data_IF_609524734335
#
_entry.id   IF_609524734335
#
_cell.length_a   1.000
_cell.length_b   1.000
_cell.length_c   1.000
_cell.angle_alpha   90.00
_cell.angle_beta   90.00
_cell.angle_gamma   90.00
#
_symmetry.space_group_name_H-M   'P 1'
#
loop_
_entity.id
_entity.type
_entity.pdbx_description
1 polymer ?
#
# COMPACT_ATOMS: atom_id res chain seq x y z
N UNK A 1 -10.40 -13.58 -44.91
CA UNK A 1 -9.29 -12.35 -44.99
C UNK A 1 -10.54 -10.92 -45.45
N UNK A 2 -10.86 -10.29 -44.65
CA UNK A 2 -11.68 -9.13 -45.23
C UNK A 2 -10.79 -8.04 -44.47
N UNK A 3 -9.45 -7.66 -44.75
CA UNK A 3 -8.78 -6.30 -44.34
C UNK A 3 -10.06 -5.29 -44.44
N UNK A 4 -10.16 -4.83 -43.34
CA UNK A 4 -10.66 -3.21 -43.41
C UNK A 4 -10.15 -2.26 -43.98
N UNK A 5 -10.68 -1.86 -45.58
CA UNK A 5 -10.00 -0.96 -46.97
C UNK A 5 -10.23 0.29 -46.42
N UNK A 6 -10.60 0.58 -45.19
CA UNK A 6 -10.68 1.93 -44.38
C UNK A 6 -9.54 2.42 -43.48
N UNK A 7 -8.93 1.46 -43.00
CA UNK A 7 -8.11 1.30 -41.53
C UNK A 7 -7.10 2.88 -42.34
N UNK A 8 -7.37 3.89 -41.64
CA UNK A 8 -6.11 4.86 -42.13
C UNK A 8 -4.45 4.24 -41.78
N UNK A 9 -3.93 4.16 -43.02
CA UNK A 9 -2.59 3.39 -43.68
C UNK A 9 -1.81 4.53 -42.46
N UNK A 10 -1.52 4.81 -41.59
CA UNK A 10 -0.55 5.67 -40.87
C UNK A 10 1.24 5.50 -41.71
N UNK A 11 1.21 6.65 -42.31
CA UNK A 11 2.45 6.44 -42.83
C UNK A 11 4.00 5.96 -42.26
N UNK A 12 4.61 5.33 -43.23
CA UNK A 12 6.01 4.72 -41.82
C UNK A 12 6.89 5.39 -41.53
N UNK A 13 6.67 6.82 -41.60
CA UNK A 13 7.63 8.35 -41.00
C UNK A 13 6.67 8.60 -39.93
N UNK A 14 5.65 8.59 -39.72
CA UNK A 14 4.44 8.36 -38.59
C UNK A 14 5.18 7.31 -37.58
N UNK A 15 4.92 6.66 -38.04
CA UNK A 15 4.70 4.97 -37.13
C UNK A 15 6.13 4.95 -36.71
N UNK A 16 7.17 5.63 -37.02
CA UNK A 16 8.46 5.65 -36.65
C UNK A 16 9.01 6.63 -35.63
N UNK A 17 7.83 7.42 -35.82
CA UNK A 17 7.52 8.64 -34.07
C UNK A 17 7.13 8.40 -33.46
N UNK A 18 6.53 6.86 -32.92
CA UNK A 18 5.62 6.52 -31.98
C UNK A 18 6.95 6.08 -30.97
N UNK A 19 7.16 6.40 -29.55
CA UNK A 19 7.90 5.66 -28.41
C UNK A 19 8.10 4.19 -28.63
N UNK A 20 9.65 3.96 -28.10
CA UNK A 20 9.93 2.87 -28.00
C UNK A 20 8.96 1.65 -27.86
N UNK A 21 8.55 1.85 -26.30
CA UNK A 21 7.40 1.33 -25.56
C UNK A 21 6.56 0.97 -26.37
N UNK A 22 6.15 2.00 -27.60
CA UNK A 22 4.86 1.47 -28.06
C UNK A 22 4.89 0.45 -28.98
N UNK A 23 6.37 0.71 -29.85
CA UNK A 23 6.84 -0.32 -31.15
C UNK A 23 7.33 -1.19 -30.74
N UNK A 24 7.68 -1.58 -29.72
CA UNK A 24 8.21 -2.67 -29.26
C UNK A 24 6.83 -3.91 -28.25
N UNK A 25 5.75 -2.86 -28.64
CA UNK A 25 4.40 -4.00 -27.88
C UNK A 25 4.53 -5.24 -28.46
N UNK A 26 4.49 -6.08 -27.79
CA UNK A 26 4.25 -7.54 -28.04
C UNK A 26 2.93 -7.52 -28.64
N UNK A 27 2.86 -8.72 -29.69
CA UNK A 27 1.87 -9.08 -30.31
C UNK A 27 1.10 -9.96 -30.27
N UNK A 28 2.30 -11.13 -29.36
CA UNK A 28 1.74 -12.69 -29.31
C UNK A 28 2.15 -12.57 -27.48
N UNK A 29 1.24 -13.78 -26.95
CA UNK A 29 1.13 -14.05 -25.62
C UNK A 29 2.39 -14.75 -25.28
N UNK A 30 3.37 -15.13 -25.79
CA UNK A 30 5.03 -15.76 -26.36
C UNK A 30 5.95 -15.00 -26.12
N UNK A 31 5.38 -13.52 -26.80
CA UNK A 31 6.64 -12.28 -26.76
C UNK A 31 6.27 -11.91 -25.26
N UNK A 32 5.52 -11.98 -24.75
CA UNK A 32 5.47 -11.39 -22.97
C UNK A 32 6.61 -11.92 -22.05
N UNK A 33 7.55 -10.86 -21.93
CA UNK A 33 8.77 -10.77 -20.81
C UNK A 33 8.20 -10.49 -19.37
N UNK A 34 9.04 -11.39 -18.99
CA UNK A 34 8.49 -11.26 -17.39
C UNK A 34 7.70 -11.76 -16.57
N UNK A 35 6.57 -12.46 -17.17
CA UNK A 35 5.72 -12.99 -16.64
C UNK A 35 5.09 -14.53 -17.06
N UNK A 36 6.31 -15.38 -16.50
CA UNK A 36 6.38 -16.85 -17.13
C UNK A 36 4.99 -17.48 -16.26
N UNK A 37 5.02 -16.80 -15.04
CA UNK A 37 3.43 -17.38 -13.95
C UNK A 37 2.28 -17.29 -14.92
N UNK A 38 2.51 -16.34 -15.71
CA UNK A 38 0.85 -16.26 -16.47
C UNK A 38 0.57 -16.63 -17.84
N UNK A 39 2.22 -16.20 -18.20
CA UNK A 39 1.67 -16.31 -20.16
C UNK A 39 2.81 -17.60 -20.41
N UNK A 40 3.30 -18.26 -19.83
CA UNK A 40 4.27 -19.26 -20.27
C UNK A 40 3.06 -20.44 -20.17
N UNK A 41 4.42 -21.58 -20.84
CA UNK A 41 3.79 -23.00 -21.36
C UNK A 41 2.81 -23.34 -20.16
N UNK A 42 3.00 -23.20 -18.67
CA UNK A 42 2.34 -23.50 -17.79
C UNK A 42 1.52 -22.11 -17.05
N UNK A 43 1.55 -21.42 -17.68
CA UNK A 43 0.95 -20.12 -17.16
C UNK A 43 -0.58 -20.17 -16.84
N UNK A 44 -1.47 -19.35 -16.20
CA UNK A 44 -2.82 -19.58 -15.86
C UNK A 44 -3.24 -18.59 -17.07
N UNK A 45 -3.16 -17.63 -17.77
CA UNK A 45 -3.49 -17.29 -19.01
C UNK A 45 -3.56 -17.91 -20.33
N UNK A 46 -2.35 -18.39 -20.37
CA UNK A 46 -2.24 -19.71 -21.86
C UNK A 46 -3.36 -20.72 -21.56
N UNK A 47 -3.63 -21.05 -20.07
CA UNK A 47 -4.26 -22.68 -19.69
C UNK A 47 -5.85 -22.07 -20.55
N UNK A 48 -6.47 -20.79 -19.79
CA UNK A 48 -7.66 -19.95 -19.68
C UNK A 48 -7.65 -19.78 -21.36
N UNK A 49 -6.83 -19.25 -22.23
CA UNK A 49 -7.20 -19.71 -23.75
C UNK A 49 -7.12 -21.01 -24.06
N UNK A 50 -6.66 -21.71 -24.11
CA UNK A 50 -6.74 -22.92 -24.40
C UNK A 50 -8.19 -24.30 -23.97
N UNK A 51 -8.26 -23.72 -22.52
CA UNK A 51 -9.79 -23.82 -22.21
C UNK A 51 -10.92 -23.28 -22.82
N UNK A 52 -11.00 -21.83 -23.74
CA UNK A 52 -11.98 -21.28 -24.59
C UNK A 52 -13.23 -20.85 -23.23
N UNK A 53 -12.20 -20.75 -22.20
CA UNK A 53 -13.34 -20.58 -20.88
C UNK A 53 -12.27 -19.00 -20.01
N UNK A 54 -12.42 -17.75 -20.63
CA UNK A 54 -12.14 -16.61 -20.54
C UNK A 54 -12.78 -16.17 -18.91
N UNK A 55 -12.86 -16.21 -17.61
CA UNK A 55 -13.47 -15.23 -17.31
C UNK A 55 -12.99 -13.80 -16.87
N UNK A 56 -13.55 -13.21 -15.96
CA UNK A 56 -13.57 -11.86 -15.19
C UNK A 56 -12.07 -11.46 -14.61
N UNK A 57 -11.41 -10.85 -14.68
CA UNK A 57 -9.77 -10.75 -13.47
C UNK A 57 -9.60 -9.82 -13.46
N UNK A 58 -8.55 -9.42 -12.40
CA UNK A 58 -7.76 -8.11 -11.97
C UNK A 58 -6.57 -8.27 -11.88
N UNK A 59 -5.59 -8.00 -12.69
CA UNK A 59 -4.46 -7.58 -12.95
C UNK A 59 -3.82 -6.76 -12.30
N UNK A 60 -3.18 -6.87 -10.73
CA UNK A 60 -2.45 -6.31 -9.80
C UNK A 60 -1.05 -6.28 -9.98
N UNK A 61 -0.25 -5.74 -10.00
CA UNK A 61 1.14 -5.13 -9.89
C UNK A 61 2.03 -3.82 -10.41
N UNK A 62 2.78 -3.39 -10.50
CA UNK A 62 3.55 -2.06 -10.61
C UNK A 62 3.06 -1.79 -12.36
N UNK A 63 3.75 -0.60 -12.24
CA UNK A 63 3.57 -0.21 -13.80
C UNK A 63 4.87 -0.99 -14.75
N UNK A 64 4.45 -0.54 -15.91
CA UNK A 64 5.63 -1.18 -17.37
C UNK A 64 5.49 -2.66 -17.14
N UNK A 65 4.37 -3.25 -16.00
CA UNK A 65 4.79 -4.99 -16.30
C UNK A 65 3.74 -5.38 -17.14
N UNK A 66 3.11 -4.54 -18.29
CA UNK A 66 2.37 -5.40 -19.30
C UNK A 66 0.98 -5.78 -19.02
N UNK A 67 0.41 -5.08 -18.49
CA UNK A 67 -1.01 -5.07 -17.43
C UNK A 67 -1.76 -5.14 -18.83
N UNK A 68 -2.16 -3.54 -19.57
CA UNK A 68 -2.37 -3.38 -20.71
C UNK A 68 -2.24 -4.19 -22.02
N UNK A 69 -1.37 -4.98 -22.21
CA UNK A 69 -0.86 -5.28 -22.94
C UNK A 69 -1.27 -6.59 -23.28
N UNK A 70 -1.03 -7.67 -22.19
CA UNK A 70 -1.78 -9.04 -22.00
C UNK A 70 -3.14 -8.61 -22.34
N UNK A 71 -4.07 -7.79 -21.32
CA UNK A 71 -5.20 -7.73 -21.78
C UNK A 71 -5.78 -7.39 -23.46
N UNK A 72 -4.79 -7.04 -24.02
CA UNK A 72 -5.32 -6.47 -25.19
C UNK A 72 -4.70 -7.96 -25.95
N UNK A 73 -3.62 -8.71 -25.54
CA UNK A 73 -3.61 -10.19 -26.63
C UNK A 73 -4.39 -10.67 -26.35
N UNK A 74 -5.05 -11.21 -24.68
CA UNK A 74 -6.12 -12.05 -24.51
C UNK A 74 -7.37 -11.76 -25.21
N UNK A 75 -7.63 -10.81 -25.30
CA UNK A 75 -8.88 -10.54 -26.27
C UNK A 75 -8.83 -10.91 -27.98
N UNK A 76 -7.71 -10.85 -28.31
CA UNK A 76 -6.84 -11.06 -29.74
C UNK A 76 -7.48 -12.66 -30.08
N UNK A 77 -6.62 -13.29 -29.38
CA UNK A 77 -6.32 -14.47 -28.94
C UNK A 77 -8.06 -15.15 -28.50
N UNK A 78 -8.81 -14.78 -28.11
CA UNK A 78 -10.41 -14.87 -27.73
C UNK A 78 -11.26 -14.78 -28.68
N UNK A 79 -10.79 -14.01 -29.56
CA UNK A 79 -11.74 -13.62 -30.48
C UNK A 79 -12.81 -12.57 -29.94
N UNK A 80 -12.39 -11.95 -28.80
CA UNK A 80 -13.43 -11.48 -28.25
C UNK A 80 -13.35 -9.44 -28.89
N UNK A 81 -14.38 -8.94 -28.87
CA UNK A 81 -13.99 -7.38 -28.76
C UNK A 81 -12.67 -6.77 -27.71
N UNK A 82 -12.10 -5.87 -27.98
CA UNK A 82 -11.55 -4.83 -26.95
C UNK A 82 -12.25 -3.69 -26.74
N UNK A 83 -12.63 -3.47 -25.69
CA UNK A 83 -13.03 -1.76 -25.07
C UNK A 83 -11.81 -1.47 -23.79
N UNK A 84 -11.76 -0.52 -23.87
CA UNK A 84 -10.44 0.14 -23.29
C UNK A 84 -11.44 1.73 -22.44
N UNK A 85 -11.36 1.55 -21.15
CA UNK A 85 -11.21 2.97 -19.97
C UNK A 85 -10.53 2.95 -19.28
N UNK A 86 -10.49 4.36 -18.76
CA UNK A 86 -9.32 4.87 -17.95
C UNK A 86 -10.69 5.14 -16.71
N UNK A 87 -10.55 4.44 -15.46
CA UNK A 87 -11.36 4.74 -14.37
C UNK A 87 -10.82 6.32 -14.05
N UNK A 88 -9.74 6.91 -14.61
CA UNK A 88 -9.40 8.64 -14.15
C UNK A 88 -10.34 9.05 -14.85
N UNK A 89 -10.51 8.99 -16.30
CA UNK A 89 -11.24 9.89 -16.91
C UNK A 89 -12.42 9.71 -17.41
N UNK A 90 -12.80 7.89 -17.09
CA UNK A 90 -14.44 7.85 -17.01
C UNK A 90 -15.24 8.22 -16.28
N UNK A 91 -16.94 8.61 -16.38
CA UNK A 91 -17.73 8.51 -15.31
C UNK A 91 -18.71 7.72 -15.85
N UNK A 92 -19.61 7.71 -15.03
CA UNK A 92 -21.10 6.91 -15.33
C UNK A 92 -21.88 6.75 -16.11
N UNK A 93 -21.79 8.13 -17.33
CA UNK A 93 -22.14 8.08 -18.92
C UNK A 93 -21.05 7.40 -19.83
N UNK A 94 -19.55 6.99 -19.30
CA UNK A 94 -19.15 6.63 -20.37
C UNK A 94 -19.57 4.98 -20.35
N UNK A 95 -19.18 4.89 -18.72
CA UNK A 95 -19.66 3.27 -18.29
C UNK A 95 -21.23 2.71 -19.06
N UNK A 96 -21.98 3.66 -19.17
CA UNK A 96 -23.45 3.14 -19.48
C UNK A 96 -23.07 2.98 -21.20
N UNK A 97 -22.75 3.85 -21.70
CA UNK A 97 -22.06 3.86 -23.41
C UNK A 97 -21.27 2.59 -23.73
N UNK A 98 -20.72 2.10 -22.52
CA UNK A 98 -19.80 0.68 -23.18
C UNK A 98 -20.38 -0.46 -22.75
N UNK A 99 -21.39 -0.56 -21.77
CA UNK A 99 -22.69 -1.24 -21.75
C UNK A 99 -23.22 -1.68 -22.85
N UNK A 100 -23.66 -0.30 -23.04
CA UNK A 100 -24.89 -0.50 -24.03
C UNK A 100 -24.13 -0.73 -25.62
N UNK A 101 -22.70 -0.57 -26.12
CA UNK A 101 -22.13 -0.90 -26.68
C UNK A 101 -21.81 -2.60 -27.18
N UNK A 102 -20.98 -2.75 -25.50
CA UNK A 102 -20.89 -4.60 -25.72
C UNK A 102 -22.83 -4.97 -25.57
N UNK A 103 -23.81 -5.17 -25.08
CA UNK A 103 -24.97 -5.40 -25.26
C UNK A 103 -25.45 -5.42 -26.77
N UNK A 104 -25.20 -4.81 -27.04
CA UNK A 104 -25.33 -4.06 -28.93
C UNK A 104 -24.41 -5.30 -29.36
N UNK A 105 -23.05 -5.59 -28.78
CA UNK A 105 -22.26 -6.65 -29.84
C UNK A 105 -22.32 -7.86 -29.50
N UNK A 106 -23.11 -8.52 -28.14
CA UNK A 106 -23.35 -9.95 -27.60
C UNK A 106 -24.36 -10.52 -28.68
N UNK A 107 -25.97 -9.04 -28.74
CA UNK A 107 -26.93 -9.78 -29.70
C UNK A 107 -26.56 -10.26 -30.74
N UNK A 108 -25.45 -9.98 -31.40
CA UNK A 108 -24.32 -9.97 -33.11
C UNK A 108 -23.67 -11.19 -32.46
N UNK A 109 -23.47 -11.75 -31.14
CA UNK A 109 -23.10 -13.02 -31.24
C UNK A 109 -21.12 -12.40 -31.29
N UNK A 110 -21.10 -11.35 -31.06
CA UNK A 110 -19.80 -11.12 -30.10
C UNK A 110 -19.75 -10.74 -29.11
N UNK A 111 -18.81 -10.95 -28.28
CA UNK A 111 -18.52 -10.59 -26.56
C UNK A 111 -17.80 -9.83 -26.54
N UNK A 112 -17.54 -9.03 -25.42
CA UNK A 112 -16.77 -7.86 -25.23
C UNK A 112 -15.76 -8.26 -24.08
N UNK A 113 -14.85 -7.99 -24.41
CA UNK A 113 -13.61 -7.80 -22.78
C UNK A 113 -13.35 -6.06 -22.88
N UNK A 114 -14.06 -6.22 -21.72
CA UNK A 114 -13.33 -4.35 -21.33
C UNK A 114 -12.38 -4.75 -20.32
N UNK A 115 -11.44 -3.64 -20.68
CA UNK A 115 -10.39 -3.38 -19.58
C UNK A 115 -10.54 -1.92 -19.54
N UNK A 116 -10.16 -2.16 -18.27
CA UNK A 116 -10.38 -0.83 -16.68
C UNK A 116 -9.24 -0.38 -16.28
N UNK A 117 -8.46 0.11 -16.74
CA UNK A 117 -7.17 1.00 -16.04
C UNK A 117 -7.21 1.54 -15.08
N UNK A 118 -6.93 1.42 -14.13
CA UNK A 118 -6.18 2.16 -12.96
C UNK A 118 -8.23 1.85 -12.00
N UNK A 119 -8.86 0.75 -12.40
CA UNK A 119 -9.90 0.46 -11.41
C UNK A 119 -10.09 0.50 -9.85
N UNK A 120 -9.13 0.92 -9.38
CA UNK A 120 -9.30 1.17 -7.71
C UNK A 120 -9.97 3.01 -7.73
N UNK A 121 -9.54 3.89 -8.95
CA UNK A 121 -10.18 4.72 -8.94
C UNK A 121 -11.54 5.26 -9.19
N UNK A 122 -12.49 4.03 -9.26
CA UNK A 122 -13.44 4.13 -9.27
C UNK A 122 -14.37 4.28 -8.06
N UNK A 123 -15.07 4.65 -7.36
CA UNK A 123 -16.03 4.57 -6.29
C UNK A 123 -16.88 3.30 -6.23
N UNK A 124 -17.23 3.08 -4.88
CA UNK A 124 -18.10 2.14 -4.31
C UNK A 124 -19.37 1.73 -5.61
N UNK A 125 -20.07 2.79 -5.75
CA UNK A 125 -20.99 2.59 -7.01
C UNK A 125 -21.08 2.38 -8.22
N UNK A 126 -19.94 2.97 -9.17
CA UNK A 126 -18.83 2.61 -9.71
C UNK A 126 -18.47 1.22 -10.32
N UNK A 127 -17.83 0.69 -9.30
CA UNK A 127 -17.87 -0.66 -9.16
C UNK A 127 -19.09 -1.62 -8.83
N UNK A 128 -20.01 -1.24 -8.55
CA UNK A 128 -20.84 -2.08 -8.54
C UNK A 128 -21.72 -1.97 -9.81
N UNK A 129 -21.88 -1.25 -10.09
CA UNK A 129 -22.48 -1.11 -11.70
C UNK A 129 -21.80 -2.01 -12.78
N UNK A 130 -20.22 -2.47 -12.31
CA UNK A 130 -20.03 -4.14 -13.56
C UNK A 130 -20.64 -5.07 -13.52
N UNK A 131 -21.44 -5.18 -12.08
CA UNK A 131 -21.78 -6.42 -11.35
C UNK A 131 -23.11 -7.22 -12.19
N UNK A 132 -23.84 -6.47 -12.79
CA UNK A 132 -24.97 -7.33 -13.68
C UNK A 132 -24.59 -7.32 -15.44
N UNK A 133 -23.46 -6.96 -15.98
CA UNK A 133 -23.05 -7.09 -17.19
C UNK A 133 -21.60 -7.92 -16.91
N UNK A 134 -20.87 -7.92 -15.95
CA UNK A 134 -20.62 -9.59 -15.72
C UNK A 134 -21.33 -10.98 -15.26
N UNK A 135 -22.34 -10.93 -14.44
CA UNK A 135 -22.94 -11.78 -14.49
C UNK A 135 -23.92 -12.27 -15.36
N UNK A 136 -24.53 -11.67 -15.95
CA UNK A 136 -25.04 -11.82 -17.32
C UNK A 136 -24.08 -12.06 -18.86
N UNK A 137 -22.76 -12.03 -18.77
CA UNK A 137 -21.81 -12.39 -19.46
C UNK A 137 -21.92 -11.35 -20.73
N UNK A 138 -22.49 -10.03 -20.62
CA UNK A 138 -22.13 -8.80 -21.21
C UNK A 138 -20.41 -8.47 -21.72
N UNK A 139 -20.07 -8.24 -20.73
CA UNK A 139 -18.33 -8.64 -21.03
C UNK A 139 -17.61 -9.45 -20.04
N UNK A 140 -16.69 -9.03 -20.55
CA UNK A 140 -15.75 -9.81 -19.47
C UNK A 140 -14.71 -9.11 -19.18
N UNK A 141 -14.72 -8.43 -17.70
CA UNK A 141 -13.86 -7.45 -16.83
C UNK A 141 -12.63 -8.04 -17.17
N UNK A 142 -11.64 -7.26 -17.06
CA UNK A 142 -10.33 -6.98 -16.80
C UNK A 142 -10.03 -5.69 -16.33
N UNK A 143 -9.70 -5.68 -14.92
CA UNK A 143 -9.72 -4.48 -14.38
C UNK A 143 -7.99 -4.44 -14.24
N UNK A 144 -7.69 -3.25 -14.26
CA UNK A 144 -6.25 -3.36 -13.66
C UNK A 144 -5.84 -2.43 -12.73
N UNK A 145 -5.26 -2.27 -11.90
CA UNK A 145 -4.39 -1.71 -10.66
C UNK A 145 -3.09 -1.81 -10.33
N UNK A 146 -2.52 -0.74 -9.78
CA UNK A 146 -1.24 -0.93 -8.86
C UNK A 146 -1.42 -0.67 -7.41
N UNK A 147 -2.99 -0.80 -7.06
CA UNK A 147 -3.05 -0.74 -5.47
C UNK A 147 -3.40 -1.99 -5.69
N UNK A 148 -3.55 -2.48 -3.92
CA UNK A 148 -3.90 -3.71 -3.44
C UNK A 148 -5.63 -4.12 -3.32
N UNK A 149 -6.30 -4.83 -4.45
CA UNK A 149 -7.51 -5.17 -4.63
C UNK A 149 -8.19 -5.51 -3.41
N UNK A 150 -8.02 -5.99 -2.18
CA UNK A 150 -8.21 -6.62 -1.40
C UNK A 150 -8.48 -5.11 -0.02
N UNK A 151 -8.22 -3.72 -0.42
CA UNK A 151 -7.99 -2.90 0.36
C UNK A 151 -8.95 -1.90 -0.85
N UNK A 152 -8.70 -1.89 -1.91
CA UNK A 152 -9.37 -0.29 -2.71
C UNK A 152 -10.73 -1.40 -3.25
N UNK A 153 -10.63 -2.52 -4.02
CA UNK A 153 -11.85 -3.27 -4.56
C UNK A 153 -13.10 -3.56 -3.55
N UNK A 154 -13.85 -3.52 -3.99
CA UNK A 154 -15.42 -4.33 -3.22
C UNK A 154 -15.14 -5.46 -3.47
N UNK A 155 -15.69 -6.46 -2.44
CA UNK A 155 -15.84 -8.15 -1.93
C UNK A 155 -16.39 -8.44 -3.31
N UNK A 156 -17.84 -8.01 -3.86
CA UNK A 156 -18.65 -8.20 -4.67
C UNK A 156 -18.32 -8.49 -5.95
N UNK A 157 -17.31 -7.43 -6.61
CA UNK A 157 -16.29 -8.13 -7.58
C UNK A 157 -15.36 -8.69 -7.36
N UNK A 158 -14.45 -8.37 -6.38
CA UNK A 158 -13.21 -9.45 -5.95
C UNK A 158 -13.86 -10.71 -5.66
N UNK A 159 -15.20 -11.03 -5.25
CA UNK A 159 -15.81 -12.48 -6.05
C UNK A 159 -16.07 -13.18 -6.90
N UNK A 160 -16.08 -12.44 -7.81
CA UNK A 160 -16.34 -12.69 -9.30
C UNK A 160 -15.17 -12.37 -10.30
N UNK A 161 -14.29 -11.75 -9.80
CA UNK A 161 -13.19 -11.47 -10.35
C UNK A 161 -11.75 -12.88 -10.61
N UNK A 162 -10.80 -13.45 -10.92
CA UNK A 162 -9.87 -14.05 -10.53
C UNK A 162 -8.49 -12.70 -10.38
N UNK A 163 -8.07 -12.43 -8.73
CA UNK A 163 -7.15 -12.18 -9.05
C UNK A 163 -5.57 -12.66 -10.02
N UNK A 164 -4.92 -11.70 -9.95
CA UNK A 164 -3.45 -12.01 -11.45
C UNK A 164 -2.44 -11.46 -10.50
N UNK A 165 -1.54 -11.75 -9.77
CA UNK A 165 -0.28 -10.75 -9.29
C UNK A 165 0.76 -10.19 -11.10
N UNK A 166 0.56 -9.31 -11.62
CA UNK A 166 1.81 -9.25 -12.23
C UNK A 166 3.16 -8.90 -10.82
N UNK A 167 4.87 -9.57 -11.77
CA UNK A 167 5.51 -8.93 -10.52
C UNK A 167 6.44 -7.90 -11.48
N UNK A 168 7.54 -7.19 -10.89
CA UNK A 168 7.90 -6.15 -11.67
C UNK A 168 9.30 -7.19 -12.24
N UNK A 169 9.59 -6.54 -13.35
CA UNK A 169 10.84 -6.89 -13.99
C UNK A 169 11.91 -7.20 -13.41
N UNK A 170 12.42 -8.45 -13.47
CA UNK A 170 14.24 -8.62 -13.09
C UNK A 170 15.03 -8.33 -13.99
N UNK A 171 16.37 -8.51 -14.00
CA UNK A 171 17.42 -7.46 -14.55
C UNK A 171 17.47 -8.30 -15.91
N UNK A 172 17.10 -9.71 -15.83
CA UNK A 172 16.93 -10.36 -17.02
C UNK A 172 15.84 -10.14 -17.96
N UNK A 173 14.99 -10.06 -17.28
CA UNK A 173 13.81 -9.70 -18.54
C UNK A 173 13.51 -8.09 -18.97
N UNK A 174 14.45 -7.04 -18.02
CA UNK A 174 14.91 -5.56 -18.73
C UNK A 174 16.51 -5.77 -19.61
N UNK A 175 17.02 -6.73 -19.32
CA UNK A 175 18.10 -6.60 -20.51
C UNK A 175 17.55 -7.47 -21.97
N UNK A 176 16.58 -8.59 -21.39
CA UNK A 176 16.27 -8.75 -22.53
C UNK A 176 15.04 -7.78 -23.97
N UNK A 177 14.27 -6.38 -22.72
CA UNK A 177 14.00 -5.87 -23.52
C UNK A 177 14.89 -4.56 -24.03
N UNK A 178 16.05 -4.99 -23.40
CA UNK A 178 16.73 -4.05 -24.10
C UNK A 178 17.50 -4.27 -25.25
N UNK A 179 17.81 -5.74 -25.67
CA UNK A 179 17.96 -6.57 -26.70
C UNK A 179 17.58 -6.55 -28.01
N UNK A 180 16.01 -6.31 -27.35
CA UNK A 180 14.68 -6.07 -28.40
C UNK A 180 14.54 -4.62 -28.88
N UNK A 181 15.06 -4.01 -28.13
CA UNK A 181 15.49 -2.52 -29.00
C UNK A 181 16.42 -1.94 -29.58
N UNK A 182 17.44 -2.82 -28.75
CA UNK A 182 18.88 -3.14 -29.76
C UNK A 182 18.68 -3.39 -31.56
N UNK A 183 18.27 -4.82 -31.20
CA UNK A 183 17.80 -5.14 -32.78
C UNK A 183 16.66 -4.66 -33.16
N UNK A 184 15.70 -3.61 -33.06
CA UNK A 184 14.67 -2.86 -33.83
C UNK A 184 15.34 -1.58 -34.08
N UNK A 185 15.93 -1.26 -33.43
CA UNK A 185 16.83 -0.03 -33.69
C UNK A 185 18.07 0.20 -34.76
N UNK A 186 18.06 -1.15 -35.09
CA UNK A 186 19.54 -1.76 -35.65
C UNK A 186 20.92 -1.18 -35.37
N UNK A 187 21.29 -0.82 -34.02
CA UNK A 187 22.18 -0.25 -33.29
C UNK A 187 22.17 -0.65 -31.52
N UNK A 188 23.64 -0.88 -31.29
CA UNK A 188 23.45 -1.00 -29.73
C UNK A 188 23.51 0.31 -28.95
N UNK A 189 22.93 -0.16 -27.68
CA UNK A 189 22.58 1.39 -26.73
C UNK A 189 24.23 1.65 -26.76
N UNK A 190 24.69 3.00 -26.71
CA UNK A 190 26.01 3.60 -26.35
C UNK A 190 26.18 3.72 -25.21
N UNK A 191 26.40 2.41 -24.04
CA UNK A 191 26.57 2.80 -22.87
C UNK A 191 27.62 1.69 -22.71
N UNK A 192 28.53 1.36 -21.53
CA UNK A 192 29.69 0.52 -20.99
C UNK A 192 28.64 -0.08 -20.29
N UNK A 193 29.03 -1.68 -19.77
CA UNK A 193 28.56 -2.97 -19.44
C UNK A 193 28.09 -2.26 -17.68
N UNK A 194 28.44 -1.57 -16.85
CA UNK A 194 28.25 -0.92 -15.47
C UNK A 194 27.25 0.36 -15.92
N UNK A 195 27.20 1.45 -16.76
CA UNK A 195 26.42 2.06 -17.19
C UNK A 195 24.72 1.26 -17.76
N UNK A 196 25.11 0.47 -18.24
CA UNK A 196 23.88 -0.50 -18.77
C UNK A 196 23.21 -1.24 -17.81
N UNK A 197 23.94 -1.80 -16.52
CA UNK A 197 23.41 -2.28 -15.33
C UNK A 197 22.65 -1.24 -14.47
N UNK A 198 23.56 0.19 -14.58
CA UNK A 198 22.85 1.26 -13.76
C UNK A 198 21.39 1.81 -14.50
N UNK A 199 21.52 1.77 -15.92
CA UNK A 199 19.97 2.06 -15.85
C UNK A 199 18.88 1.34 -16.11
N UNK A 200 19.49 -0.32 -15.67
CA UNK A 200 18.11 -1.60 -15.36
C UNK A 200 17.64 -1.19 -14.02
N UNK A 201 18.64 -1.07 -12.87
CA UNK A 201 18.03 -0.46 -11.73
C UNK A 201 17.31 1.20 -11.83
N UNK A 202 17.63 1.97 -12.49
CA UNK A 202 16.76 2.77 -12.28
C UNK A 202 15.81 2.84 -13.05
N UNK A 203 15.15 1.90 -13.94
CA UNK A 203 14.34 1.50 -14.57
C UNK A 203 13.28 0.40 -13.41
N UNK A 204 13.81 0.10 -12.79
CA UNK A 204 12.85 -0.43 -11.04
C UNK A 204 11.96 -1.59 -11.54
N UNK A 205 12.59 -2.16 -12.67
CA UNK A 205 11.00 -3.57 -12.79
C UNK A 205 10.24 -3.00 -13.66
N UNK A 206 10.51 -1.69 -14.37
CA UNK A 206 9.52 -1.49 -15.36
C UNK A 206 10.12 -1.33 -16.40
N UNK A 207 9.30 -2.17 -17.34
CA UNK A 207 9.89 -2.08 -18.64
C UNK A 207 9.35 -1.25 -19.60
N UNK A 208 8.59 -0.29 -19.31
CA UNK A 208 8.00 0.79 -20.07
C UNK A 208 9.33 1.73 -19.89
N UNK A 209 9.89 1.80 -18.46
CA UNK A 209 10.58 2.92 -18.26
C UNK A 209 12.54 2.49 -18.66
N UNK A 210 12.81 0.98 -19.27
CA UNK A 210 13.79 0.82 -19.00
C UNK A 210 14.15 1.56 -20.92
N UNK A 211 12.95 1.42 -22.00
CA UNK A 211 12.76 1.36 -22.82
C UNK A 211 12.97 3.17 -23.36
N UNK A 212 12.06 3.85 -22.37
CA UNK A 212 11.98 5.51 -22.64
C UNK A 212 13.50 6.11 -22.06
N UNK A 213 14.33 5.38 -21.25
CA UNK A 213 15.50 6.05 -20.77
C UNK A 213 16.21 5.00 -22.23
N UNK A 214 16.35 4.03 -22.40
CA UNK A 214 17.03 3.85 -23.61
C UNK A 214 16.96 5.17 -24.75
N UNK A 215 15.47 5.05 -24.97
CA UNK A 215 15.57 6.60 -26.39
C UNK A 215 16.15 7.60 -25.98
N UNK A 216 15.99 8.00 -24.79
CA UNK A 216 16.68 9.22 -24.28
C UNK A 216 18.12 8.98 -24.82
N UNK A 217 19.14 7.96 -24.11
CA UNK A 217 20.63 7.52 -24.35
C UNK A 217 20.46 7.67 -25.88
N UNK A 218 19.97 7.01 -26.86
CA UNK A 218 20.25 7.21 -28.17
C UNK A 218 20.05 8.41 -28.64
N UNK A 219 19.42 9.29 -28.05
CA UNK A 219 18.66 11.01 -28.82
C UNK A 219 20.27 11.43 -28.09
N UNK A 220 20.44 11.52 -26.81
CA UNK A 220 21.81 12.36 -26.40
C UNK A 220 23.03 11.62 -27.13
N UNK A 221 23.42 10.56 -27.94
CA UNK A 221 24.76 10.38 -28.35
C UNK A 221 24.69 10.68 -29.51
N UNK A 222 26.26 11.31 -29.58
CA UNK A 222 26.93 11.09 -30.85
C UNK A 222 27.30 9.96 -31.59
N UNK A 223 27.92 9.55 -32.52
CA UNK A 223 27.80 8.84 -33.57
C UNK A 223 29.55 8.33 -32.95
N UNK A 224 30.18 7.31 -32.15
CA UNK A 224 30.95 6.81 -31.83
C UNK A 224 31.16 7.03 -30.32
N UNK A 225 29.84 7.75 -29.56
CA UNK A 225 29.50 7.99 -28.36
C UNK A 225 29.49 6.93 -27.50
N UNK A 226 30.00 6.27 -26.54
CA UNK A 226 29.95 5.84 -25.23
C UNK A 226 29.69 6.13 -24.45
N UNK A 227 29.07 6.00 -23.51
CA UNK A 227 28.80 6.52 -21.67
C UNK A 227 29.16 5.48 -20.88
N UNK A 228 29.50 6.24 -19.57
CA UNK A 228 29.81 5.75 -18.16
C UNK A 228 28.73 5.76 -17.51
N UNK A 229 28.69 5.45 -16.61
CA UNK A 229 27.33 5.37 -15.39
C UNK A 229 27.52 7.12 -15.24
N UNK A 230 28.42 7.88 -15.00
CA UNK A 230 28.21 9.52 -14.94
C UNK A 230 27.53 10.14 -16.06
N UNK A 231 27.97 9.57 -17.20
CA UNK A 231 26.93 10.17 -18.45
C UNK A 231 25.81 9.98 -19.02
N UNK A 232 25.72 8.70 -18.35
CA UNK A 232 24.37 8.27 -18.56
C UNK A 232 23.57 8.79 -17.31
N UNK A 233 24.01 9.12 -15.93
CA UNK A 233 23.38 10.04 -14.81
C UNK A 233 23.36 11.35 -15.45
N UNK A 234 24.09 11.95 -15.93
CA UNK A 234 23.85 13.41 -16.98
C UNK A 234 22.65 13.32 -17.38
N UNK A 235 22.48 12.33 -18.39
CA UNK A 235 21.52 12.47 -19.45
C UNK A 235 20.43 12.58 -18.87
N UNK A 236 19.76 10.75 -17.65
CA UNK A 236 18.79 10.90 -16.70
C UNK A 236 18.43 11.77 -15.68
N UNK A 237 19.49 12.50 -15.11
CA UNK A 237 19.13 13.35 -13.82
C UNK A 237 17.65 14.44 -14.45
N UNK A 238 17.76 14.84 -15.77
CA UNK A 238 16.47 15.82 -15.89
C UNK A 238 14.95 15.05 -15.54
N UNK A 239 15.23 13.36 -14.63
CA UNK A 239 13.70 13.19 -14.14
C UNK A 239 13.97 13.01 -12.53
N UNK A 240 13.12 13.85 -12.22
CA UNK A 240 12.81 13.07 -10.94
C UNK A 240 12.48 11.95 -10.25
N UNK A 241 13.31 10.84 -9.49
CA UNK A 241 12.54 9.32 -9.93
C UNK A 241 10.99 10.00 -9.13
N UNK A 242 9.96 8.71 -10.45
CA UNK A 242 8.86 8.37 -10.50
C UNK A 242 8.51 7.52 -9.88
N UNK A 243 8.73 8.10 -8.08
CA UNK A 243 7.63 7.77 -7.24
C UNK A 243 6.88 7.19 -7.00
N UNK A 244 6.28 5.83 -7.57
CA UNK A 244 4.89 5.55 -7.93
C UNK A 244 4.56 5.49 -6.26
N UNK A 245 3.81 6.83 -6.53
CA UNK A 245 3.14 7.12 -5.10
C UNK A 245 1.63 6.14 -4.68
N UNK A 246 1.22 5.47 -5.78
CA UNK A 246 0.61 4.17 -5.66
C UNK A 246 0.62 3.02 -4.47
N UNK A 247 -0.09 2.95 -3.43
CA UNK A 247 0.17 2.73 -1.89
C UNK A 247 1.10 1.57 -1.68
N UNK A 248 0.69 0.76 -2.56
CA UNK A 248 1.68 -0.80 -2.49
C UNK A 248 2.89 -0.83 -2.18
N UNK A 249 3.90 0.08 -2.41
CA UNK A 249 5.03 0.42 -2.44
C UNK A 249 5.20 1.06 -1.39
N UNK A 250 3.95 1.86 -0.87
CA UNK A 250 4.59 3.28 -0.17
C UNK A 250 4.04 2.28 1.32
N UNK A 251 2.91 1.43 1.30
CA UNK A 251 2.26 0.33 2.47
C UNK A 251 3.51 -0.45 2.83
N UNK A 252 4.58 -1.12 1.51
CA UNK A 252 5.58 -1.81 1.94
C UNK A 252 6.80 -1.41 2.62
N UNK A 253 7.11 -0.36 2.27
CA UNK A 253 8.01 0.44 2.84
C UNK A 253 7.86 1.32 4.17
N UNK A 254 6.63 1.53 4.50
CA UNK A 254 6.50 1.86 5.76
C UNK A 254 6.05 0.85 6.58
N UNK A 255 5.55 -0.79 6.23
CA UNK A 255 5.28 -1.52 7.50
C UNK A 255 6.98 -2.21 7.33
N UNK A 256 7.82 -1.62 6.91
CA UNK A 256 9.53 -2.50 6.17
C UNK A 256 10.05 -1.30 7.47
N UNK A 257 9.73 -0.26 7.46
CA UNK A 257 10.15 0.83 8.80
C UNK A 257 9.95 0.50 10.02
N UNK A 258 8.53 -0.04 10.14
CA UNK A 258 7.91 -0.11 11.42
C UNK A 258 8.15 -1.31 12.02
N UNK A 259 8.37 -2.52 11.37
CA UNK A 259 9.24 -3.80 11.83
C UNK A 259 10.90 -3.85 12.00
N UNK A 260 10.79 -2.65 11.08
CA UNK A 260 12.87 -2.81 11.70
C UNK A 260 12.75 -1.87 12.89
N UNK A 261 12.01 -0.76 13.14
CA UNK A 261 12.12 0.18 14.33
C UNK A 261 11.42 -0.83 15.47
N UNK A 262 10.57 -1.79 15.50
CA UNK A 262 10.02 -3.21 16.46
C UNK A 262 10.93 -3.92 16.47
N UNK A 263 11.95 -4.57 15.62
CA UNK A 263 12.77 -5.34 15.80
C UNK A 263 14.45 -4.92 15.75
N UNK A 264 13.86 -3.66 16.64
CA UNK A 264 15.62 -3.01 17.18
C UNK A 264 16.48 -3.04 16.38
N UNK A 265 16.56 -2.55 14.91
CA UNK A 265 17.17 -2.71 14.01
C UNK A 265 17.60 -0.95 13.59
N UNK A 266 18.34 -0.64 14.17
CA UNK A 266 18.12 1.06 13.50
C UNK A 266 18.55 0.88 12.53
N UNK A 267 20.09 0.30 11.63
CA UNK A 267 20.20 0.61 10.18
C UNK A 267 19.14 0.17 9.34
N UNK A 268 18.73 -0.54 9.43
CA UNK A 268 17.78 -1.44 8.36
C UNK A 268 16.27 -0.07 8.90
N UNK A 269 16.02 0.55 10.03
CA UNK A 269 15.15 1.69 10.02
C UNK A 269 15.43 2.72 9.45
N UNK A 270 16.63 3.49 9.47
CA UNK A 270 17.47 4.46 8.39
C UNK A 270 17.39 4.49 7.05
N UNK A 271 17.81 3.02 6.93
CA UNK A 271 17.84 2.89 5.42
C UNK A 271 16.12 3.08 4.86
N UNK A 272 15.37 2.24 5.68
CA UNK A 272 13.99 2.45 4.91
C UNK A 272 13.28 3.73 5.30
N UNK A 273 13.70 4.91 6.02
CA UNK A 273 13.47 6.13 6.33
C UNK A 273 13.88 6.81 5.19
N UNK A 274 15.07 6.96 4.92
CA UNK A 274 15.50 7.30 3.99
C UNK A 274 15.74 7.18 2.44
N UNK A 275 15.22 6.25 2.21
CA UNK A 275 14.36 5.74 0.67
C UNK A 275 13.20 5.88 0.41
N UNK A 276 12.46 6.34 1.66
CA UNK A 276 11.00 6.78 1.37
C UNK A 276 11.12 8.53 1.23
N UNK A 277 12.58 9.24 2.14
CA UNK A 277 12.76 10.67 1.86
C UNK A 277 13.06 11.04 0.41
N UNK A 278 14.05 10.31 0.03
CA UNK A 278 15.02 10.29 -1.31
C UNK A 278 13.58 9.99 -2.33
N UNK A 279 12.84 8.96 -2.35
CA UNK A 279 11.30 8.96 -3.40
C UNK A 279 10.41 10.13 -3.28
N UNK A 280 10.07 11.22 -2.47
CA UNK A 280 9.83 12.38 -2.14
C UNK A 280 8.53 11.99 -1.26
N UNK A 281 8.39 11.04 -0.19
CA UNK A 281 7.89 10.63 0.45
C UNK A 281 7.38 11.96 1.41
N UNK A 282 5.90 12.10 1.87
CA UNK A 282 5.95 13.07 2.71
C UNK A 282 6.35 13.37 4.17
N UNK A 283 7.59 13.96 4.20
CA UNK A 283 7.72 13.77 5.79
C UNK A 283 7.41 14.43 7.11
N UNK A 284 6.11 14.73 6.90
CA UNK A 284 5.41 15.22 8.01
C UNK A 284 4.43 13.92 8.12
N UNK A 285 4.10 12.84 6.78
CA UNK A 285 3.58 11.37 7.23
C UNK A 285 4.83 10.54 7.87
N UNK A 286 6.02 10.57 7.54
CA UNK A 286 6.85 9.68 7.93
C UNK A 286 6.86 9.98 9.73
N UNK A 287 6.65 11.29 10.07
CA UNK A 287 6.29 11.71 11.32
C UNK A 287 5.56 11.60 11.91
N UNK A 288 4.30 11.34 11.65
CA UNK A 288 2.90 10.73 12.08
C UNK A 288 3.06 9.42 12.19
N UNK A 289 3.98 8.48 11.38
CA UNK A 289 4.28 7.26 11.48
C UNK A 289 4.94 6.61 12.80
N UNK A 290 6.05 7.86 12.46
CA UNK A 290 7.07 8.10 14.18
C UNK A 290 6.32 7.88 15.10
N UNK A 291 5.68 9.07 15.56
CA UNK A 291 4.61 9.19 16.45
C UNK A 291 3.71 7.89 16.88
N UNK A 292 3.30 6.89 15.78
CA UNK A 292 2.78 5.96 16.32
C UNK A 292 3.68 4.65 16.40
N UNK A 293 4.38 4.51 16.24
CA UNK A 293 5.49 3.63 16.62
C UNK A 293 5.51 3.83 18.14
N UNK A 294 6.22 4.99 18.39
CA UNK A 294 6.16 5.48 19.77
C UNK A 294 4.85 5.04 21.33
N UNK A 295 3.82 5.07 20.36
CA UNK A 295 2.84 4.78 21.16
C UNK A 295 2.74 3.52 21.31
N UNK A 296 3.02 2.45 20.39
CA UNK A 296 2.13 1.18 19.55
C UNK A 296 3.48 0.34 20.10
N UNK A 297 4.61 0.64 20.28
CA UNK A 297 5.59 -0.64 20.34
C UNK A 297 6.87 0.09 21.17
N UNK A 298 7.15 1.45 21.58
CA UNK A 298 7.65 1.51 22.79
C UNK A 298 6.87 1.65 24.19
N UNK A 299 5.63 2.27 23.92
CA UNK A 299 5.05 2.65 24.91
C UNK A 299 5.14 2.92 26.45
N UNK A 300 5.05 2.48 27.62
CA UNK A 300 5.55 3.17 28.36
C UNK A 300 6.88 2.62 28.90
N UNK A 301 7.78 1.20 28.06
CA UNK A 301 8.81 1.10 28.59
C UNK A 301 9.75 2.03 28.27
N UNK A 302 9.62 3.42 27.33
CA UNK A 302 10.21 4.33 27.09
C UNK A 302 9.29 5.27 27.37
N UNK A 303 8.41 6.10 28.49
CA UNK A 303 7.73 7.36 28.59
C UNK A 303 8.40 8.85 26.97
N UNK A 304 10.02 8.55 26.87
CA UNK A 304 10.22 9.68 25.97
C UNK A 304 10.38 9.40 24.76
N UNK A 305 10.21 8.39 24.28
CA UNK A 305 9.98 8.02 23.17
C UNK A 305 8.69 9.05 22.35
N UNK A 306 7.30 9.05 22.94
CA UNK A 306 6.89 9.83 22.13
C UNK A 306 6.82 11.80 22.30
N UNK A 307 7.37 11.51 23.82
CA UNK A 307 7.79 13.47 23.51
C UNK A 307 9.28 13.80 22.27
N UNK A 308 10.29 12.84 21.96
CA UNK A 308 10.96 13.04 21.45
C UNK A 308 10.22 12.84 19.77
N UNK A 309 9.69 11.89 18.98
CA UNK A 309 8.89 12.21 18.31
C UNK A 309 8.14 13.32 18.00
N UNK A 310 7.75 13.76 18.82
CA UNK A 310 7.05 14.70 18.47
C UNK A 310 7.71 16.34 18.83
N UNK A 311 9.20 16.34 19.73
CA UNK A 311 10.16 17.11 19.12
C UNK A 311 10.51 17.36 17.80
N UNK A 312 11.08 15.88 17.07
CA UNK A 312 11.59 15.78 15.87
C UNK A 312 10.50 15.88 14.86
N UNK A 313 9.14 16.14 14.89
CA UNK A 313 7.98 15.91 13.53
C UNK A 313 8.02 17.56 13.94
N UNK A 314 8.12 18.26 15.27
CA UNK A 314 7.99 19.95 15.29
C UNK A 314 9.68 20.99 14.57
N UNK A 315 10.57 20.22 14.62
CA UNK A 315 11.92 20.94 14.54
C UNK A 315 11.53 20.40 12.33
N UNK A 316 11.10 19.21 12.42
CA UNK A 316 10.89 19.20 10.64
C UNK A 316 10.04 20.02 10.01
N UNK A 317 8.94 20.82 11.21
CA UNK A 317 7.99 21.58 10.23
C UNK A 317 8.73 22.98 10.15
N UNK A 318 9.36 23.33 11.07
CA UNK A 318 10.33 24.53 11.63
C UNK A 318 11.82 24.87 10.45
N UNK A 319 12.09 23.80 10.29
CA UNK A 319 13.49 23.38 9.24
C UNK A 319 13.58 23.23 8.09
N UNK A 320 12.17 22.55 7.51
CA UNK A 320 11.91 21.87 6.09
C UNK A 320 12.98 21.01 6.31
N UNK A 321 12.79 20.74 4.77
CA UNK A 321 14.03 19.86 3.99
C UNK A 321 14.99 20.52 3.05
N UNK A 322 16.20 19.78 3.33
CA UNK A 322 17.02 18.86 3.90
C UNK A 322 17.06 18.63 5.79
N UNK A 323 17.30 19.98 5.94
CA UNK A 323 18.10 19.77 7.41
C UNK A 323 16.94 19.47 8.54
N UNK A 324 15.66 19.37 8.27
CA UNK A 324 14.47 18.96 9.49
C UNK A 324 14.51 17.32 9.06
N UNK A 325 14.79 16.83 8.25
CA UNK A 325 14.77 15.62 7.88
C UNK A 325 15.94 14.57 8.79
N UNK A 326 17.24 15.26 9.53
CA UNK A 326 18.09 14.91 10.70
C UNK A 326 17.14 14.40 11.66
N UNK A 327 16.23 15.27 12.15
CA UNK A 327 15.39 15.81 13.43
C UNK A 327 14.56 13.89 13.45
N UNK A 328 13.89 13.92 12.12
CA UNK A 328 13.18 12.62 11.81
C UNK A 328 13.94 11.32 11.90
N UNK A 329 15.41 11.27 11.28
CA UNK A 329 16.93 10.33 11.38
C UNK A 329 16.67 9.93 13.14
N UNK A 330 17.00 10.60 13.57
CA UNK A 330 17.19 11.25 15.22
C UNK A 330 16.30 10.21 15.79
N UNK A 331 14.96 10.79 15.77
CA UNK A 331 14.05 10.02 16.48
C UNK A 331 13.45 8.14 16.23
N UNK A 332 13.82 8.22 14.87
CA UNK A 332 13.77 6.88 14.14
C UNK A 332 14.81 6.01 14.98
N UNK A 333 16.07 6.17 14.91
CA UNK A 333 17.13 5.67 15.87
C UNK A 333 17.06 5.61 17.46
N UNK A 334 16.38 6.24 17.68
CA UNK A 334 15.46 6.14 18.85
C UNK A 334 14.97 5.55 19.36
N UNK A 335 13.69 5.46 18.29
CA UNK A 335 12.78 4.27 18.54
C UNK A 335 13.39 2.79 18.14
N UNK A 336 14.07 2.59 17.42
CA UNK A 336 14.96 1.61 16.91
C UNK A 336 15.74 1.10 18.41
N UNK A 337 16.46 1.67 19.04
CA UNK A 337 17.03 1.12 19.88
C UNK A 337 16.47 1.31 21.74
N UNK A 338 15.40 1.81 21.65
CA UNK A 338 14.60 2.45 22.77
C UNK A 338 13.99 0.54 23.17
N UNK A 339 13.54 0.58 25.01
CA UNK A 339 13.08 -0.99 24.90
C UNK A 339 11.34 -1.27 24.27
N UNK A 340 10.84 -2.26 23.63
CA UNK A 340 10.25 -2.45 23.33
C UNK A 340 8.90 -2.73 24.29
N UNK A 341 7.45 -2.44 23.96
CA UNK A 341 6.31 -2.60 24.84
C UNK A 341 5.20 -2.09 23.62
N UNK A 342 4.35 -3.28 23.72
CA UNK A 342 3.08 -2.44 23.36
C UNK A 342 1.76 -3.32 24.36
N UNK A 343 1.98 -3.04 25.98
CA UNK A 343 1.05 -3.26 26.73
C UNK A 343 -0.09 -2.55 26.95
N UNK A 344 0.26 -1.12 26.83
CA UNK A 344 -0.64 0.06 26.62
C UNK A 344 -1.33 -0.57 25.40
N UNK A 345 -1.07 -0.60 24.36
CA UNK A 345 -1.44 -0.79 23.00
C UNK A 345 -2.65 -2.16 23.22
N UNK A 346 -2.09 -3.50 23.69
CA UNK A 346 -3.23 -4.20 24.40
C UNK A 346 -4.11 -4.38 25.18
N UNK A 347 -3.44 -3.74 25.94
CA UNK A 347 -4.86 -2.77 27.26
C UNK A 347 -5.78 -2.46 26.55
N UNK A 348 -5.27 -1.01 25.97
CA UNK A 348 -6.98 -0.21 25.50
C UNK A 348 -7.75 -1.58 24.59
N UNK A 349 -7.12 -2.06 23.31
CA UNK A 349 -8.26 -3.42 22.73
C UNK A 349 -8.48 -3.88 23.45
N UNK A 350 -7.84 -4.39 24.67
CA UNK A 350 -8.88 -5.15 25.65
C UNK A 350 -10.22 -4.76 26.33
N UNK A 351 -9.35 -3.35 26.80
CA UNK A 351 -10.96 -2.63 27.20
C UNK A 351 -12.02 -2.10 26.33
N UNK A 352 -11.76 -2.01 24.78
CA UNK A 352 -12.61 -1.27 23.94
C UNK A 352 -13.41 -2.75 23.81
N UNK A 353 -12.91 -3.48 23.77
CA UNK A 353 -13.75 -5.03 23.98
C UNK A 353 -14.53 -4.85 24.32
N UNK A 354 -14.02 -4.84 26.02
CA UNK A 354 -14.92 -5.28 27.61
C UNK A 354 -15.92 -3.97 27.53
N UNK A 355 -15.57 -2.81 26.82
CA UNK A 355 -16.87 -1.84 26.90
C UNK A 355 -17.67 -1.93 25.64
N UNK A 356 -17.36 -2.54 24.74
CA UNK A 356 -18.50 -3.08 23.41
C UNK A 356 -19.75 -4.07 24.39
N UNK A 357 -19.20 -5.29 25.01
CA UNK A 357 -19.67 -6.14 25.40
C UNK A 357 -20.60 -5.89 26.73
N UNK A 358 -20.32 -4.88 27.79
CA UNK A 358 -20.62 -4.20 29.10
C UNK A 358 -21.15 -2.75 29.05
N UNK A 359 -21.46 -2.07 27.70
CA UNK A 359 -21.26 -0.81 27.65
C UNK A 359 -23.00 -0.16 28.45
N UNK A 360 -24.05 -1.03 28.92
CA UNK A 360 -25.10 -0.91 29.86
C UNK A 360 -25.03 -0.87 31.16
N UNK A 361 -23.71 -1.16 31.23
CA UNK A 361 -23.68 -1.69 32.98
C UNK A 361 -22.92 -0.26 33.76
N UNK A 362 -23.73 -0.15 34.54
CA UNK A 362 -23.39 1.40 35.06
C UNK A 362 -22.23 1.50 36.16
N UNK A 363 -21.96 2.47 36.00
CA UNK A 363 -20.35 2.71 37.41
C UNK A 363 -20.94 2.33 38.64
N UNK A 364 -20.44 1.87 39.63
CA UNK A 364 -20.43 1.75 41.24
C UNK A 364 -21.29 2.76 42.16
N UNK A 365 -22.23 2.72 42.62
CA UNK A 365 -23.17 4.61 43.03
C UNK A 365 -22.22 4.98 43.97
N UNK A 366 -21.37 4.68 44.71
CA UNK A 366 -20.29 5.04 45.38
C UNK A 366 -19.70 5.91 44.77
N UNK A 367 -19.03 6.07 43.09
CA UNK A 367 -18.21 6.53 42.46
C UNK A 367 -18.97 7.89 41.78
N UNK A 368 -20.12 7.54 41.80
CA UNK A 368 -21.21 8.50 40.95
C UNK A 368 -21.30 10.02 41.77
N UNK A 369 -21.31 11.13 41.55
CA UNK A 369 -21.50 12.57 41.68
C UNK A 369 -23.17 11.93 42.28
N UNK A 370 -23.31 12.88 42.99
CA UNK A 370 -24.67 13.28 43.86
C UNK A 370 -25.16 14.21 44.32
N UNK A 371 -25.65 15.66 42.84
CA UNK A 371 -25.68 16.81 42.94
C UNK A 371 -27.04 17.35 43.52
N UNK A 372 -28.16 16.48 43.50
CA UNK A 372 -29.62 16.99 43.58
C UNK A 372 -29.75 15.77 44.93
N UNK A 373 -30.90 16.43 45.79
CA UNK A 373 -31.64 15.11 46.98
C UNK A 373 -31.91 14.09 46.12
N UNK A 374 -32.26 14.10 45.19
CA UNK A 374 -32.57 12.86 45.03
C UNK A 374 -32.09 11.83 44.23
N UNK A 375 -30.52 12.51 44.10
CA UNK A 375 -29.57 11.46 43.68
C UNK A 375 -28.58 10.71 45.09
N UNK A 376 -28.90 11.55 45.91
CA UNK A 376 -28.50 11.30 47.30
C UNK A 376 -29.37 10.37 47.83
N UNK A 377 -30.69 10.60 47.78
CA UNK A 377 -31.40 9.47 48.06
C UNK A 377 -31.69 8.22 47.54
N UNK A 378 -30.74 8.19 46.70
CA UNK A 378 -30.67 6.81 45.56
C UNK A 378 -29.66 6.06 46.24
N UNK A 379 -28.39 6.57 46.87
CA UNK A 379 -27.56 6.19 47.36
C UNK A 379 -25.84 6.48 46.18
N UNK A 380 -26.27 7.47 45.69
CA UNK A 380 -25.13 7.96 45.05
C UNK A 380 -24.35 8.98 46.03
N UNK A 381 -22.80 8.85 45.77
CA UNK A 381 -21.65 9.05 46.83
C UNK A 381 -22.08 8.26 47.81
N UNK A 382 -22.51 7.41 48.43
CA UNK A 382 -22.64 6.58 49.32
C UNK A 382 -21.59 5.66 49.87
N UNK A 383 -21.04 6.03 50.95
CA UNK A 383 -19.80 5.00 51.16
C UNK A 383 -18.50 5.11 50.06
N UNK A 384 -18.32 6.63 49.02
CA UNK A 384 -17.16 6.88 48.62
C UNK A 384 -16.23 7.31 49.73
N UNK A 385 -14.83 6.98 49.88
CA UNK A 385 -13.90 7.65 50.70
C UNK A 385 -13.15 8.14 49.79
N UNK A 386 -12.43 9.38 49.65
CA UNK A 386 -11.64 9.92 48.89
C UNK A 386 -10.52 9.70 49.53
N UNK A 387 -9.54 9.41 48.12
CA UNK A 387 -8.45 8.47 48.33
C UNK A 387 -7.06 8.87 49.44
N UNK A 388 -7.12 10.84 48.95
CA UNK A 388 -5.45 11.59 49.61
C UNK A 388 -6.49 11.54 50.91
N UNK A 389 -7.14 11.56 51.52
CA UNK A 389 -7.72 11.03 53.52
C UNK A 389 -7.26 10.35 53.93
N UNK A 390 -7.12 8.67 52.99
CA UNK A 390 -6.63 7.58 53.15
C UNK A 390 -4.92 7.50 53.39
N UNK A 391 -4.72 6.36 54.47
CA UNK A 391 -3.48 6.31 54.74
C UNK A 391 -2.69 5.80 52.69
N UNK A 392 -1.45 6.04 52.46
CA UNK A 392 -1.00 5.99 51.55
C UNK A 392 -1.79 6.79 50.28
N UNK A 393 -2.40 7.45 50.52
CA UNK A 393 -3.64 8.13 48.99
C UNK A 393 -3.72 7.09 48.72
N UNK A 394 -5.05 5.82 49.08
CA UNK A 394 -5.56 4.84 48.63
C UNK A 394 -6.50 4.51 49.32
N UNK A 395 -7.60 4.38 48.73
CA UNK A 395 -8.48 3.83 49.61
C UNK A 395 -9.19 2.12 49.64
N UNK A 396 -8.40 1.18 48.54
CA UNK A 396 -8.43 0.67 48.30
C UNK A 396 -10.21 0.00 47.70
N UNK A 397 -10.89 0.93 47.64
CA UNK A 397 -12.43 0.65 47.04
C UNK A 397 -12.24 -0.05 45.72
N UNK A 398 -12.95 -0.73 45.01
CA UNK A 398 -13.21 -1.25 43.32
C UNK A 398 -14.48 -0.46 42.97
N UNK A 399 -13.99 0.58 41.81
CA UNK A 399 -13.99 1.25 40.77
C UNK A 399 -14.96 0.44 39.07
N UNK A 400 -15.02 -0.82 39.25
CA UNK A 400 -15.78 -1.36 38.13
C UNK A 400 -16.79 -1.62 38.77
N UNK A 401 -17.85 -1.75 36.84
CA UNK A 401 -19.45 -2.44 37.90
C UNK A 401 -19.42 -3.35 38.53
N UNK A 402 -20.25 -3.62 39.28
CA UNK A 402 -20.47 -4.59 39.94
C UNK A 402 -20.81 -6.11 39.18
N UNK A 403 -21.38 -6.04 38.36
CA UNK A 403 -21.32 -7.26 37.43
C UNK A 403 -20.45 -7.06 36.85
N UNK A 404 -19.59 -6.77 36.27
CA UNK A 404 -18.62 -6.88 35.45
C UNK A 404 -17.08 -7.08 36.24
N UNK A 405 -17.22 -7.22 37.66
CA UNK A 405 -16.09 -7.38 38.54
C UNK A 405 -14.73 -6.76 38.30
N UNK A 406 -13.81 -7.06 39.14
CA UNK A 406 -12.72 -6.36 38.89
C UNK A 406 -11.95 -7.02 37.58
N UNK A 407 -11.61 -6.33 36.90
CA UNK A 407 -10.35 -6.92 35.36
C UNK A 407 -9.59 -6.16 35.23
N UNK A 408 -8.25 -6.85 34.86
CA UNK A 408 -6.53 -6.26 34.95
C UNK A 408 -6.89 -6.45 32.96
N UNK A 409 -6.74 -5.16 32.45
CA UNK A 409 -6.50 -4.58 31.05
C UNK A 409 -5.01 -4.45 30.69
N UNK A 410 -3.99 -4.02 31.53
CA UNK A 410 -2.84 -3.30 31.68
C UNK A 410 -2.05 -4.27 32.82
N UNK A 411 -1.03 -5.20 31.97
CA UNK A 411 -0.17 -5.65 32.65
C UNK A 411 1.44 -5.70 31.79
N UNK A 412 2.24 -4.61 32.26
CA UNK A 412 3.52 -4.22 31.77
C UNK A 412 4.54 -4.94 32.02
N UNK A 413 5.19 -5.50 31.11
CA UNK A 413 6.04 -6.41 31.09
C UNK A 413 7.47 -5.62 31.99
N UNK A 414 8.29 -6.75 32.38
CA UNK A 414 9.81 -6.12 33.15
C UNK A 414 10.63 -5.45 32.43
N UNK A 415 10.39 -4.40 32.02
CA UNK A 415 11.22 -4.00 30.58
C UNK A 415 11.49 -1.88 30.77
N UNK A 416 12.20 -1.80 30.55
CA UNK A 416 12.14 -0.07 30.87
C UNK A 416 11.50 0.15 31.94
N UNK A 417 10.99 1.45 32.03
CA UNK A 417 10.14 2.13 32.52
C UNK A 417 8.85 1.56 33.32
N UNK A 418 8.30 0.39 32.44
CA UNK A 418 7.30 -0.43 33.28
C UNK A 418 8.16 -1.67 34.27
N UNK A 419 9.13 -1.85 34.64
CA UNK A 419 9.34 -2.62 35.68
C UNK A 419 9.24 -1.62 37.14
N UNK A 420 9.15 -0.44 37.13
CA UNK A 420 8.51 0.24 38.31
C UNK A 420 7.52 0.82 38.31
N UNK A 421 6.47 0.72 36.82
CA UNK A 421 5.11 0.73 37.18
C UNK A 421 4.49 -0.60 37.60
N UNK A 422 5.10 -1.71 37.49
CA UNK A 422 4.80 -3.09 38.01
C UNK A 422 5.18 -3.94 39.41
N UNK A 423 6.17 -2.94 39.57
CA UNK A 423 6.48 -2.72 41.38
C UNK A 423 5.36 -1.77 42.06
N UNK A 424 5.30 -0.55 41.83
CA UNK A 424 3.89 -0.22 42.33
C UNK A 424 2.41 -0.58 41.89
N UNK A 425 1.81 -1.21 41.08
CA UNK A 425 0.48 -2.07 40.41
C UNK A 425 0.75 -3.42 41.40
N UNK A 426 1.53 -4.05 41.76
CA UNK A 426 1.45 -5.21 42.68
C UNK A 426 1.74 -4.61 43.76
N UNK A 427 2.25 -3.68 44.79
CA UNK A 427 1.92 -2.82 45.71
C UNK A 427 0.61 -2.50 45.93
N UNK A 428 0.17 -1.48 45.26
CA UNK A 428 -1.04 -1.75 45.22
C UNK A 428 -2.32 -2.49 45.63
N UNK A 429 -1.93 -3.26 44.78
CA UNK A 429 -2.62 -4.54 44.09
C UNK A 429 -3.27 -5.99 46.13
N UNK A 430 -1.19 -5.60 46.24
CA UNK A 430 -1.14 -6.16 47.90
C UNK A 430 -2.33 -5.12 48.73
N UNK A 431 -1.99 -4.34 49.09
CA UNK A 431 -2.73 -3.25 49.83
C UNK A 431 -3.98 -3.25 49.36
N UNK A 432 -4.47 -3.32 48.47
CA UNK A 432 -6.11 -3.67 48.20
C UNK A 432 -6.46 -4.65 48.92
N UNK A 433 -5.64 -5.78 48.87
CA UNK A 433 -6.46 -7.01 49.48
C UNK A 433 -6.30 -7.09 50.98
N UNK A 434 -5.67 -5.94 51.44
CA UNK A 434 -5.61 -6.20 52.69
C UNK A 434 -6.25 -4.77 53.67
N UNK A 435 -6.81 -4.41 52.63
CA UNK A 435 -7.82 -3.31 53.41
C UNK A 435 -9.09 -3.74 53.06
N UNK A 436 -9.50 -4.94 51.77
CA UNK A 436 -11.01 -5.40 51.57
C UNK A 436 -10.95 -6.69 52.19
N UNK A 437 -10.15 -7.07 53.02
CA UNK A 437 -9.99 -8.43 53.96
C UNK A 437 -9.69 -7.95 55.60
N UNK A 438 -10.24 -6.80 55.69
CA UNK A 438 -10.96 -5.69 56.53
C UNK A 438 -11.69 -5.28 57.43
#
# INVERSE_FOLDING_TARGET
MSGDLFAPQIPAEVANRRPLADRLRPTTIAQVTGQPHLTGEEGVLRRMIESGSLGSMIFWGPPGTGKTTVARLLSGEAGLAFEQISAIFSGVADLKKVFEAARTRRMNGRQTLLFVDEIHRFNRAQQDSFLPVMEDGTIILVGATTENPSFELNAALLSRARVLTFKPHDEESLMELLKRAEEAEAKPLPLDEDARLSLLRMADGDGRAVLTLAEEVWRAAREGEVFDTEGLTRIVQRRAPVYDKGQDGHYNLISALHKSVRGSDPDAALYYLARMLDAGEDPLYLGRRLVRMAVEDIGLADPQALVICNAAKDAYDYLGSPEGELALAQACVYLATAPKSNAVYTAYKSAMRAAKENGSLLPPKHILNAPTKLMKGEGYGDGYRYDHDEPDAFSGQDYFPEKMGRTTFYDPPDRGFERDIRKRLDWWSKLRRERNSR
#
